data_IF_303083015132
#
_entry.id   IF_303083015132
#
_cell.length_a   1.000
_cell.length_b   1.000
_cell.length_c   1.000
_cell.angle_alpha   90.00
_cell.angle_beta   90.00
_cell.angle_gamma   90.00
#
_symmetry.space_group_name_H-M   'P 1'
#
loop_
_entity.id
_entity.type
_entity.pdbx_description
1 polymer ?
#
# COMPACT_ATOMS: atom_id res chain seq x y z
N UNK A 1 -4.14 19.17 16.56
CA UNK A 1 -2.87 19.39 17.51
C UNK A 1 -1.49 18.30 17.27
N UNK A 2 -0.67 19.07 17.66
CA UNK A 2 0.70 18.24 17.05
C UNK A 2 1.09 16.54 18.18
N UNK A 3 0.41 16.52 19.13
CA UNK A 3 0.35 15.43 20.24
C UNK A 3 -0.49 14.51 19.66
N UNK A 4 -1.75 14.64 19.06
CA UNK A 4 -2.40 14.07 18.38
C UNK A 4 -2.24 13.70 16.92
N UNK A 5 -1.57 14.13 16.48
CA UNK A 5 -0.87 13.80 14.99
C UNK A 5 0.26 12.65 15.49
N UNK A 6 1.16 13.00 16.16
CA UNK A 6 2.17 11.97 16.72
C UNK A 6 1.41 10.24 17.29
N UNK A 7 0.31 10.67 18.13
CA UNK A 7 -0.25 9.36 18.75
C UNK A 7 -1.07 8.48 17.83
N UNK A 8 -1.72 9.38 16.27
CA UNK A 8 -2.28 8.70 15.53
C UNK A 8 -1.27 8.03 14.68
N UNK A 9 -0.27 8.70 14.22
CA UNK A 9 1.04 8.11 13.60
C UNK A 9 1.46 6.94 14.32
N UNK A 10 1.96 6.88 15.67
CA UNK A 10 2.13 6.03 16.14
C UNK A 10 0.93 4.76 16.16
N UNK A 11 -0.06 4.84 16.46
CA UNK A 11 -1.35 3.40 16.52
C UNK A 11 -1.85 3.55 14.73
N UNK A 12 -1.57 3.86 13.85
CA UNK A 12 -1.01 3.40 12.25
C UNK A 12 -0.05 2.68 11.89
N UNK A 13 0.76 3.10 12.01
CA UNK A 13 2.38 2.31 12.14
C UNK A 13 2.35 0.99 12.53
N UNK A 14 1.47 0.68 14.52
CA UNK A 14 1.52 -0.80 15.32
C UNK A 14 0.58 -0.98 14.26
N UNK A 15 -0.52 -0.75 13.36
CA UNK A 15 -1.59 -1.13 12.56
C UNK A 15 -1.18 -2.28 11.70
N UNK A 16 0.18 -1.13 10.95
CA UNK A 16 0.44 -1.16 9.32
C UNK A 16 1.24 -2.59 9.43
N UNK A 17 2.23 -2.37 10.54
CA UNK A 17 3.07 -3.79 11.08
C UNK A 17 2.46 -5.46 11.52
N UNK A 18 0.90 -5.43 11.72
CA UNK A 18 0.28 -6.40 12.01
C UNK A 18 -0.09 -7.29 10.60
N UNK A 19 -0.01 -8.69 10.45
CA UNK A 19 -1.16 -9.22 9.55
C UNK A 19 -1.94 -9.01 8.80
N UNK A 20 -2.06 -8.52 7.43
CA UNK A 20 -2.90 -7.93 7.35
C UNK A 20 -3.47 -6.57 6.99
N UNK A 21 -2.81 -5.91 8.16
CA UNK A 21 -2.55 -4.08 8.18
C UNK A 21 -2.27 -3.50 7.07
N UNK A 22 -1.38 -3.74 6.41
CA UNK A 22 -1.66 -2.89 5.15
C UNK A 22 -2.83 -2.09 4.72
N UNK A 23 -3.53 -3.77 4.10
CA UNK A 23 -4.70 -3.93 3.89
C UNK A 23 -5.95 -3.17 4.49
N UNK A 24 -6.24 -3.32 5.75
CA UNK A 24 -7.02 -2.49 6.65
C UNK A 24 -6.78 -1.13 6.50
N UNK A 25 -5.37 -0.58 6.35
CA UNK A 25 -4.90 0.42 6.06
C UNK A 25 -5.58 1.35 4.78
N UNK A 26 -5.08 0.53 3.83
CA UNK A 26 -5.57 1.03 2.26
C UNK A 26 -7.43 0.67 2.43
N UNK A 27 -7.81 -0.05 2.88
CA UNK A 27 -9.47 -0.02 3.09
C UNK A 27 -10.08 1.14 3.46
N UNK A 28 -9.72 1.74 5.20
CA UNK A 28 -9.37 2.19 6.16
C UNK A 28 -9.88 4.16 4.85
N UNK A 29 -8.76 4.03 4.31
CA UNK A 29 -8.26 5.50 3.52
C UNK A 29 -9.23 5.35 2.44
N UNK A 30 -9.50 4.46 1.67
CA UNK A 30 -9.78 4.35 0.14
C UNK A 30 -11.31 4.27 0.50
N UNK A 31 -12.24 2.78 1.43
CA UNK A 31 -13.90 2.86 1.82
C UNK A 31 -14.41 3.93 2.50
N UNK A 32 -13.76 4.53 3.60
CA UNK A 32 -13.85 5.51 4.71
C UNK A 32 -14.00 7.16 4.17
N UNK A 33 -14.01 7.16 2.50
CA UNK A 33 -14.54 8.62 2.24
C UNK A 33 -15.62 8.36 1.23
N UNK A 34 -16.14 7.42 1.07
CA UNK A 34 -17.15 6.95 0.30
C UNK A 34 -18.19 6.50 0.91
N UNK A 35 -18.32 6.68 2.50
CA UNK A 35 -19.79 6.78 3.34
C UNK A 35 -20.15 7.90 3.30
N UNK A 36 -21.84 7.80 2.88
CA UNK A 36 -22.79 8.42 3.24
C UNK A 36 -22.88 10.10 2.62
N UNK A 37 -21.61 10.93 2.13
CA UNK A 37 -21.34 11.98 1.76
C UNK A 37 -20.83 11.88 0.33
N UNK A 38 -20.01 10.90 0.16
CA UNK A 38 -19.54 11.11 -1.60
C UNK A 38 -20.81 10.65 -2.37
N UNK A 39 -21.52 10.28 -2.05
CA UNK A 39 -22.47 9.51 -2.87
C UNK A 39 -23.48 10.93 -3.60
N UNK A 40 -23.24 12.45 -3.56
CA UNK A 40 -24.03 13.62 -3.66
C UNK A 40 -22.96 14.08 -4.67
N UNK A 41 -22.00 14.07 -5.14
CA UNK A 41 -20.77 14.98 -5.71
C UNK A 41 -19.95 14.29 -7.01
N UNK A 42 -20.55 14.61 -7.97
CA UNK A 42 -19.95 14.03 -9.41
C UNK A 42 -19.68 12.93 -10.01
N UNK A 43 -20.43 13.03 -10.91
CA UNK A 43 -20.41 12.02 -11.84
C UNK A 43 -19.39 12.45 -13.18
N UNK A 44 -18.30 11.53 -13.25
CA UNK A 44 -17.57 11.26 -14.22
C UNK A 44 -16.29 12.10 -13.87
N UNK A 45 -15.15 11.57 -14.59
CA UNK A 45 -13.57 11.14 -14.71
C UNK A 45 -12.78 12.43 -13.30
N UNK A 46 -13.57 13.11 -12.72
CA UNK A 46 -12.95 13.74 -11.56
C UNK A 46 -13.35 13.14 -9.90
N UNK A 47 -14.21 12.41 -9.99
CA UNK A 47 -14.26 11.15 -8.61
C UNK A 47 -13.17 10.41 -8.59
N UNK A 48 -13.37 9.48 -9.85
CA UNK A 48 -11.83 8.92 -10.64
C UNK A 48 -10.85 9.77 -10.19
N UNK A 49 -10.55 10.60 -10.80
CA UNK A 49 -9.37 11.87 -10.92
C UNK A 49 -9.09 11.74 -9.51
N UNK A 50 -9.86 11.96 -7.99
CA UNK A 50 -9.56 11.88 -6.67
C UNK A 50 -9.12 10.66 -6.57
N UNK A 51 -9.93 9.56 -6.41
CA UNK A 51 -9.25 8.10 -5.95
C UNK A 51 -8.28 7.65 -6.73
N UNK A 52 -7.31 7.94 -7.77
CA UNK A 52 -6.11 8.02 -7.85
C UNK A 52 -5.09 8.85 -7.10
N UNK A 53 -5.33 10.13 -6.52
CA UNK A 53 -4.80 10.60 -6.05
C UNK A 53 -4.70 10.13 -4.66
N UNK A 54 -5.76 9.37 -4.33
CA UNK A 54 -5.96 8.80 -2.90
C UNK A 54 -4.70 7.37 -2.78
N UNK A 55 -4.61 7.05 -3.86
CA UNK A 55 -3.97 5.75 -3.81
C UNK A 55 -2.56 5.84 -4.03
N UNK A 56 -2.58 7.01 -4.85
CA UNK A 56 -0.91 8.19 -5.09
C UNK A 56 -0.11 7.53 -3.55
N UNK A 57 -1.45 8.55 -3.04
CA UNK A 57 -0.85 8.73 -1.65
C UNK A 57 -0.27 8.21 -0.68
N UNK A 58 -1.77 7.05 -0.31
CA UNK A 58 -1.01 5.94 0.22
C UNK A 58 -0.09 4.95 0.19
N UNK A 59 0.09 5.04 -1.44
CA UNK A 59 1.39 4.29 -1.88
C UNK A 59 2.29 4.89 -1.45
N UNK A 60 2.51 6.16 -1.41
CA UNK A 60 3.74 7.09 -0.93
C UNK A 60 3.92 6.97 0.87
N UNK A 61 2.67 6.68 1.73
CA UNK A 61 2.39 6.34 3.14
C UNK A 61 3.20 5.53 3.20
N UNK A 62 3.03 4.05 1.98
CA UNK A 62 3.31 2.89 3.13
C UNK A 62 4.92 2.52 2.21
N UNK A 63 5.23 3.32 0.92
CA UNK A 63 6.73 3.26 0.86
C UNK A 63 8.04 3.93 1.75
N UNK A 64 7.18 5.10 2.54
CA UNK A 64 7.71 5.70 3.94
C UNK A 64 7.78 4.60 4.95
N UNK A 65 9.24 4.38 5.20
CA UNK A 65 9.13 3.39 6.97
C UNK A 65 8.97 4.25 7.82
N UNK A 66 7.89 4.38 8.63
CA UNK A 66 7.88 4.80 10.10
C UNK A 66 9.29 5.28 10.57
N UNK A 67 9.20 6.44 11.51
CA UNK A 67 10.55 6.64 12.15
C UNK A 67 10.62 5.93 13.58
N UNK A 68 9.58 5.13 13.97
CA UNK A 68 9.10 4.40 14.98
C UNK A 68 9.87 2.62 14.59
N UNK A 69 9.62 2.13 13.36
CA UNK A 69 10.84 1.13 13.01
C UNK A 69 12.14 1.05 13.34
N UNK A 70 12.52 0.37 14.02
CA UNK A 70 13.91 0.61 14.83
C UNK A 70 14.69 -0.33 13.54
N UNK A 71 14.67 -0.60 12.74
CA UNK A 71 14.96 -1.44 11.41
C UNK A 71 13.79 -1.03 9.91
N UNK A 72 15.06 -0.77 8.99
CA UNK A 72 14.53 -0.44 7.56
C UNK A 72 13.87 -1.86 7.26
N UNK A 73 15.13 -2.63 7.30
CA UNK A 73 14.97 -4.28 6.70
C UNK A 73 13.98 -4.87 7.46
N UNK A 74 13.47 -5.07 8.53
CA UNK A 74 12.56 -5.47 9.69
C UNK A 74 10.99 -5.28 9.00
N UNK A 75 11.07 -3.45 8.15
CA UNK A 75 9.71 -3.21 7.67
C UNK A 75 9.34 -3.63 6.78
N UNK A 76 10.26 -3.63 5.80
CA UNK A 76 10.39 -4.19 4.20
C UNK A 76 10.00 -6.21 4.84
N UNK A 77 10.98 -6.66 5.67
CA UNK A 77 10.28 -8.16 5.80
C UNK A 77 8.96 -8.14 5.99
N UNK A 78 8.21 -7.18 6.95
CA UNK A 78 6.68 -7.39 7.66
C UNK A 78 5.95 -6.54 6.53
N UNK A 79 6.39 -5.71 5.55
CA UNK A 79 4.85 -5.10 4.67
C UNK A 79 5.30 -5.52 3.28
N UNK A 80 6.41 -5.69 2.82
CA UNK A 80 6.57 -6.11 1.43
C UNK A 80 5.54 -7.52 0.84
N UNK A 81 5.25 -8.69 1.58
CA UNK A 81 4.73 -9.64 1.44
C UNK A 81 2.46 -9.18 1.92
N UNK A 82 3.06 -8.61 2.10
CA UNK A 82 1.44 -7.74 2.36
C UNK A 82 1.40 -6.53 1.29
N UNK A 83 2.28 -5.81 0.88
CA UNK A 83 2.12 -5.38 -0.50
C UNK A 83 1.65 -6.26 -1.97
N UNK A 84 2.56 -7.57 -2.02
CA UNK A 84 2.14 -8.24 -2.94
C UNK A 84 0.71 -9.24 -2.76
N UNK A 85 0.23 -9.31 -1.82
CA UNK A 85 -1.11 -9.76 -1.48
C UNK A 85 -1.97 -8.51 -2.26
N UNK A 86 -1.81 -7.49 -1.97
CA UNK A 86 -2.73 -6.54 -2.86
C UNK A 86 -2.91 -6.78 -4.21
N UNK A 87 -1.73 -6.89 -4.94
CA UNK A 87 -2.47 -7.62 -6.35
C UNK A 87 -3.14 -9.13 -6.48
N UNK A 88 -3.09 -9.86 -5.48
CA UNK A 88 -3.67 -10.74 -5.46
C UNK A 88 -5.53 -10.62 -5.49
N UNK A 89 -5.66 -9.26 -5.08
CA UNK A 89 -7.22 -9.36 -4.43
C UNK A 89 -8.40 -8.90 -5.72
N UNK A 90 -8.91 -10.17 -5.63
CA UNK A 90 -10.11 -10.07 -6.91
C UNK A 90 -11.49 -9.57 -6.71
N UNK A 91 -11.28 -8.85 -5.73
CA UNK A 91 -12.87 -7.55 -5.46
C UNK A 91 -13.33 -7.45 -6.52
N UNK A 92 -14.22 -7.15 -7.25
CA UNK A 92 -13.69 -6.21 -8.90
C UNK A 92 -14.24 -4.91 -8.32
N UNK A 93 -14.58 -4.24 -7.49
CA UNK A 93 -14.83 -2.86 -7.58
C UNK A 93 -13.81 -2.33 -6.52
N UNK A 94 -12.94 -2.94 -5.87
CA UNK A 94 -12.01 -2.37 -4.80
C UNK A 94 -10.33 -2.79 -5.80
N UNK A 95 -10.09 -4.01 -6.29
CA UNK A 95 -8.71 -4.39 -6.85
C UNK A 95 -8.48 -3.30 -7.39
N UNK A 96 -8.84 -2.10 -8.56
CA UNK A 96 -8.26 -1.68 -9.31
C UNK A 96 -7.38 -0.52 -8.53
N UNK A 97 -8.17 -0.35 -7.44
CA UNK A 97 -8.05 0.57 -6.17
C UNK A 97 -6.18 0.34 -5.40
N UNK A 98 -6.91 -1.40 -5.19
CA UNK A 98 -5.42 -2.34 -4.34
C UNK A 98 -4.31 -2.65 -5.33
N UNK A 99 -4.76 -2.42 -6.55
CA UNK A 99 -3.28 -2.70 -7.62
C UNK A 99 -2.66 -1.67 -7.77
N UNK A 100 -3.14 -0.41 -7.63
CA UNK A 100 -2.54 1.02 -7.91
C UNK A 100 -1.87 1.05 -6.50
N UNK A 101 -2.45 1.19 -5.67
CA UNK A 101 -1.56 1.50 -4.09
C UNK A 101 -0.51 0.20 -4.07
N UNK A 102 -0.42 -0.93 -4.57
CA UNK A 102 0.54 -1.74 -4.95
C UNK A 102 1.11 -1.05 -5.93
N UNK A 103 1.27 -0.94 -6.93
CA UNK A 103 2.34 -0.55 -7.82
C UNK A 103 3.20 0.88 -7.35
N UNK A 104 2.32 2.02 -7.10
CA UNK A 104 3.02 2.79 -6.50
C UNK A 104 3.71 2.57 -5.50
N UNK A 105 3.35 1.80 -4.52
CA UNK A 105 4.03 1.42 -3.28
C UNK A 105 5.78 0.64 -3.40
N UNK A 106 5.82 -0.06 -4.53
CA UNK A 106 6.10 -0.86 -5.33
C UNK A 106 7.51 -0.53 -5.89
N UNK A 107 7.04 0.61 -6.75
CA UNK A 107 7.56 1.77 -7.55
C UNK A 107 8.76 2.43 -6.74
N UNK A 108 8.03 2.84 -5.41
CA UNK A 108 8.54 4.30 -4.83
C UNK A 108 9.71 3.28 -3.92
N UNK A 109 9.53 2.09 -3.36
CA UNK A 109 10.44 1.34 -2.67
C UNK A 109 11.44 1.12 -3.55
N UNK A 110 11.02 0.65 -4.37
CA UNK A 110 12.65 0.68 -5.92
C UNK A 110 13.24 1.59 -6.11
N UNK A 111 12.88 2.75 -6.06
CA UNK A 111 13.46 3.92 -6.57
C UNK A 111 14.34 3.97 -4.98
N UNK A 112 13.46 4.05 -4.36
CA UNK A 112 14.72 4.39 -2.96
C UNK A 112 15.48 3.33 -2.29
N UNK A 113 15.02 1.82 -2.43
CA UNK A 113 15.60 1.17 -1.80
C UNK A 113 15.73 -0.03 -2.63
N UNK A 114 16.43 0.28 -3.83
CA UNK A 114 16.83 -1.09 -4.90
C UNK A 114 16.87 -2.49 -4.31
N UNK A 115 17.89 -2.75 -3.67
CA UNK A 115 18.58 -3.36 -3.12
C UNK A 115 17.89 -4.56 -1.75
N UNK A 116 16.49 -4.05 -0.86
CA UNK A 116 15.59 -4.79 -0.09
C UNK A 116 14.50 -4.70 -1.46
N UNK A 117 14.35 -4.01 -2.44
CA UNK A 117 13.15 -3.80 -3.30
C UNK A 117 13.05 -5.20 -4.03
N UNK A 118 14.25 -5.21 -3.87
CA UNK A 118 14.98 -6.55 -5.39
C UNK A 118 14.48 -7.66 -4.50
N UNK A 119 15.29 -7.98 -3.26
CA UNK A 119 14.82 -9.21 -2.10
C UNK A 119 13.67 -9.77 -2.13
N UNK A 120 13.10 -8.36 -1.57
CA UNK A 120 11.40 -8.63 -0.93
C UNK A 120 10.27 -8.19 -2.01
N UNK A 121 10.92 -7.49 -3.04
CA UNK A 121 9.28 -7.49 -4.42
C UNK A 121 9.62 -8.37 -5.52
N UNK A 122 10.42 -7.85 -5.63
CA UNK A 122 10.94 -8.32 -7.13
C UNK A 122 11.15 -9.85 -7.41
N UNK A 123 12.12 -10.50 -6.82
CA UNK A 123 12.49 -11.59 -6.80
C UNK A 123 11.22 -12.53 -6.09
N UNK A 124 10.30 -12.30 -5.34
CA UNK A 124 9.22 -13.37 -5.12
C UNK A 124 8.35 -12.86 -6.30
N UNK A 125 8.18 -11.60 -7.35
CA UNK A 125 7.19 -11.25 -7.57
C UNK A 125 7.37 -12.30 -9.26
N UNK A 126 8.52 -12.03 -9.47
CA UNK A 126 9.22 -13.07 -10.79
C UNK A 126 9.83 -14.61 -10.52
N UNK A 127 9.33 -14.91 -9.21
CA UNK A 127 9.61 -16.46 -8.78
C UNK A 127 8.38 -17.51 -9.62
N UNK A 128 7.77 -17.35 -10.00
CA UNK A 128 6.37 -17.90 -10.88
C UNK A 128 7.03 -17.58 -12.60
N UNK A 129 7.23 -16.54 -13.00
CA UNK A 129 8.15 -16.42 -14.21
C UNK A 129 9.40 -17.13 -14.74
N UNK A 130 10.44 -17.23 -13.23
CA UNK A 130 11.89 -17.92 -13.89
C UNK A 130 11.63 -19.54 -13.97
N UNK A 131 10.53 -19.80 -12.75
CA UNK A 131 10.56 -21.42 -13.02
C UNK A 131 9.74 -22.11 -14.06
N UNK A 132 9.08 -21.10 -14.69
CA UNK A 132 8.55 -20.96 -16.31
C UNK A 132 9.36 -20.94 -17.55
N UNK A 133 10.79 -20.24 -17.46
CA UNK A 133 11.59 -20.01 -17.94
C UNK A 133 12.79 -21.49 -18.03
N UNK A 134 12.33 -22.13 -16.81
CA UNK A 134 13.79 -22.89 -16.58
C UNK A 134 13.31 -24.38 -16.84
N UNK A 135 11.76 -24.57 -17.72
CA UNK A 135 11.43 -26.25 -18.19
C UNK A 135 10.87 -25.93 -19.31
#
# INVERSE_FOLDING_TARGET
>A
PAWLRRLCGHLLSERLLRPGGVQAVVRGVLEGTEGEWGALGGAGAEAAALDWKKCDAVGKILAACPQQCLSLQDYYRLVCPQILDLLHIQDKVAARQFQRVATTTLLTMAREQPQLAERHLLQPLLAPLRRCSEG
#
